data_IF_666134803378
#
_entry.id   IF_666134803378
#
_cell.length_a   1.000
_cell.length_b   1.000
_cell.length_c   1.000
_cell.angle_alpha   90.00
_cell.angle_beta   90.00
_cell.angle_gamma   90.00
#
_symmetry.space_group_name_H-M   'P 1'
#
loop_
_entity.id
_entity.type
_entity.pdbx_description
1 polymer ?
#
# COMPACT_ATOMS: atom_id res chain seq x y z
N UNK A 1 4.44 -24.25 13.37
CA UNK A 1 3.42 -23.41 14.30
C UNK A 1 2.81 -22.65 13.68
N UNK A 2 1.38 -23.24 13.46
CA UNK A 2 0.84 -22.56 11.78
C UNK A 2 -0.38 -21.89 13.16
N UNK A 3 -0.40 -20.82 13.26
CA UNK A 3 -1.60 -19.80 13.98
C UNK A 3 -2.22 -18.58 13.19
N UNK A 4 -3.27 -18.86 12.73
CA UNK A 4 -4.07 -17.99 11.73
C UNK A 4 -5.02 -18.01 11.76
N UNK A 5 -6.25 -17.49 12.83
CA UNK A 5 -7.33 -17.70 13.15
C UNK A 5 -8.79 -17.67 12.19
N UNK A 6 -8.94 -18.72 11.67
CA UNK A 6 -10.52 -18.93 11.42
C UNK A 6 -10.77 -18.24 10.20
N UNK A 7 -10.51 -17.20 9.98
CA UNK A 7 -11.05 -16.91 8.28
C UNK A 7 -10.57 -17.06 7.14
N UNK A 8 -11.66 -16.78 6.16
CA UNK A 8 -11.14 -17.21 4.93
C UNK A 8 -10.13 -16.25 4.01
N UNK A 9 -9.03 -17.05 4.63
CA UNK A 9 -8.10 -15.85 4.10
C UNK A 9 -7.23 -17.07 3.74
N UNK A 10 -7.10 -16.85 2.32
CA UNK A 10 -5.83 -17.32 1.36
C UNK A 10 -4.54 -17.06 1.34
N UNK A 11 -3.73 -18.15 1.85
CA UNK A 11 -2.54 -17.91 1.94
C UNK A 11 -1.97 -17.76 0.51
N UNK A 12 -0.73 -16.94 0.44
CA UNK A 12 -0.06 -16.42 -0.69
C UNK A 12 1.43 -16.60 -0.30
N UNK A 13 2.01 -17.91 -0.87
CA UNK A 13 3.69 -17.87 -0.27
C UNK A 13 4.45 -17.26 -1.51
N UNK A 14 5.22 -16.29 -1.51
CA UNK A 14 6.05 -15.90 -2.44
C UNK A 14 7.66 -17.15 -2.75
N UNK A 15 7.75 -16.96 -3.85
CA UNK A 15 9.13 -17.86 -3.89
C UNK A 15 10.22 -17.21 -3.03
N UNK A 16 11.07 -18.24 -2.36
CA UNK A 16 12.37 -17.74 -2.02
C UNK A 16 13.42 -17.13 -2.77
N UNK A 17 13.77 -16.32 -2.38
CA UNK A 17 15.32 -15.13 -3.06
C UNK A 17 14.16 -14.29 -3.88
N UNK A 18 13.07 -13.79 -4.06
CA UNK A 18 12.62 -13.00 -4.70
C UNK A 18 11.69 -11.93 -4.54
N UNK A 19 12.44 -11.15 -3.83
CA UNK A 19 11.48 -9.78 -2.89
C UNK A 19 11.04 -9.15 -3.93
N UNK A 20 10.93 -9.24 -5.10
CA UNK A 20 10.20 -8.60 -6.10
C UNK A 20 9.09 -8.92 -6.08
N UNK A 21 8.67 -10.07 -5.99
CA UNK A 21 7.33 -10.59 -5.91
C UNK A 21 6.03 -9.83 -5.28
N UNK A 22 6.95 -9.29 -4.08
CA UNK A 22 6.22 -8.44 -3.19
C UNK A 22 6.73 -6.77 -3.03
N UNK A 23 7.30 -6.21 -4.18
CA UNK A 23 7.24 -4.76 -4.34
C UNK A 23 6.93 -3.47 -3.77
N UNK A 24 5.37 -3.83 -4.10
CA UNK A 24 4.54 -2.59 -3.14
C UNK A 24 5.12 -2.87 -1.76
N UNK A 25 4.79 -4.00 -0.75
CA UNK A 25 5.03 -4.01 0.79
C UNK A 25 6.55 -3.64 0.57
N UNK A 26 7.54 -3.83 0.02
CA UNK A 26 8.79 -3.86 0.12
C UNK A 26 9.17 -2.39 -0.02
N UNK A 27 8.85 -1.22 -0.86
CA UNK A 27 8.60 0.21 -1.01
C UNK A 27 8.31 0.73 -0.12
N UNK A 28 7.02 0.44 0.73
CA UNK A 28 6.55 1.12 2.02
C UNK A 28 7.57 0.28 3.25
N UNK A 29 7.88 -0.64 3.34
CA UNK A 29 9.28 -0.66 4.06
C UNK A 29 10.41 -0.02 3.94
N UNK A 30 10.67 0.21 3.19
CA UNK A 30 11.67 1.16 3.17
C UNK A 30 12.01 2.83 3.53
N UNK A 31 10.42 3.13 3.28
CA UNK A 31 9.92 4.50 3.68
C UNK A 31 9.20 4.43 5.02
N UNK A 32 8.84 3.26 5.92
CA UNK A 32 8.67 3.00 7.08
C UNK A 32 10.26 2.94 7.96
N UNK A 33 11.19 2.28 7.25
CA UNK A 33 12.62 1.97 8.08
C UNK A 33 13.15 3.23 8.23
N UNK A 34 13.00 4.12 7.12
CA UNK A 34 13.65 5.80 7.03
C UNK A 34 13.21 6.44 8.10
N UNK A 35 11.49 6.26 8.02
CA UNK A 35 10.88 7.51 9.42
C UNK A 35 11.35 7.24 10.63
N UNK A 36 11.49 5.84 10.73
CA UNK A 36 12.08 5.21 12.01
C UNK A 36 13.74 5.63 12.62
N UNK A 37 14.75 5.69 11.19
CA UNK A 37 15.59 6.09 11.64
C UNK A 37 16.21 7.63 11.66
N UNK A 38 14.88 8.43 11.44
CA UNK A 38 14.73 10.26 11.88
C UNK A 38 14.70 9.99 13.11
N UNK A 39 13.74 9.18 13.50
CA UNK A 39 13.01 9.52 14.83
C UNK A 39 13.86 8.78 15.76
N UNK A 40 14.95 8.64 16.43
CA UNK A 40 15.78 7.92 16.80
C UNK A 40 15.40 8.06 18.19
N UNK A 41 14.98 9.24 18.58
CA UNK A 41 15.18 9.70 20.33
C UNK A 41 13.57 9.65 20.64
N UNK A 42 12.61 9.34 19.83
CA UNK A 42 11.19 9.81 19.89
C UNK A 42 10.76 8.24 20.24
N UNK A 43 9.52 8.16 21.33
CA UNK A 43 8.89 7.07 21.73
C UNK A 43 8.34 6.32 20.39
N UNK A 44 9.03 5.40 20.40
CA UNK A 44 8.40 4.75 19.23
C UNK A 44 6.60 4.29 18.70
N UNK A 45 6.15 3.89 19.55
CA UNK A 45 4.58 4.03 19.78
C UNK A 45 4.41 5.36 19.08
N UNK A 46 4.51 6.49 19.38
CA UNK A 46 4.09 7.72 18.67
C UNK A 46 4.22 7.87 17.09
N UNK A 47 5.88 7.48 17.19
CA UNK A 47 6.44 7.37 15.83
C UNK A 47 5.81 6.90 14.60
N UNK A 48 5.16 5.45 15.26
CA UNK A 48 4.81 4.51 14.50
C UNK A 48 3.41 5.08 13.91
N UNK A 49 2.78 5.48 14.71
CA UNK A 49 1.61 6.26 14.83
C UNK A 49 1.39 6.83 13.77
N UNK A 50 2.16 8.01 13.75
CA UNK A 50 2.68 9.25 13.14
C UNK A 50 2.93 8.91 11.87
N UNK A 51 3.97 8.29 11.17
CA UNK A 51 4.00 7.61 10.41
C UNK A 51 2.79 6.70 9.42
N UNK A 52 2.27 5.89 10.17
CA UNK A 52 1.15 5.62 9.71
C UNK A 52 0.06 6.07 9.09
N UNK A 53 -0.52 7.30 9.73
CA UNK A 53 -1.34 8.64 9.78
C UNK A 53 -0.49 9.60 8.54
N UNK A 54 0.74 9.87 8.14
CA UNK A 54 1.50 10.42 7.32
C UNK A 54 1.21 9.44 5.92
N UNK A 55 1.56 8.12 6.02
CA UNK A 55 1.49 7.42 4.77
C UNK A 55 -0.39 7.24 4.20
N UNK A 56 -0.97 6.81 4.92
CA UNK A 56 -2.27 6.74 4.93
C UNK A 56 -3.11 7.89 4.14
N UNK A 57 -2.48 9.30 5.12
CA UNK A 57 -3.37 10.73 4.11
C UNK A 57 -2.37 11.21 3.29
N UNK A 58 -0.72 10.99 2.89
CA UNK A 58 -0.20 11.67 2.37
C UNK A 58 -0.33 11.59 0.83
N UNK A 59 -0.85 12.50 -0.33
CA UNK A 59 -1.43 12.49 -1.93
C UNK A 59 -0.48 11.82 -2.69
N UNK A 60 -0.80 10.89 -3.28
CA UNK A 60 0.52 10.39 -4.65
C UNK A 60 -0.03 11.22 -5.53
N UNK A 61 0.89 11.99 -6.24
CA UNK A 61 0.51 12.51 -7.31
C UNK A 61 0.58 11.49 -8.61
N UNK A 62 0.65 10.16 -8.88
CA UNK A 62 0.85 9.36 -10.24
C UNK A 62 -0.80 9.23 -9.79
N UNK A 63 -1.43 8.92 -8.68
CA UNK A 63 -2.58 8.52 -8.66
C UNK A 63 -4.36 9.78 -8.53
N UNK A 64 -3.33 10.58 -8.29
CA UNK A 64 -4.16 11.82 -7.75
C UNK A 64 -4.95 12.02 -6.78
N UNK A 65 -4.66 10.85 -5.81
CA UNK A 65 -5.30 10.36 -4.62
C UNK A 65 -4.34 10.19 -3.22
N UNK A 66 -4.79 10.42 -2.03
CA UNK A 66 -4.20 9.70 -0.77
C UNK A 66 -5.28 8.30 -0.44
N UNK A 67 -4.05 7.14 -0.34
CA UNK A 67 -4.60 5.88 0.76
C UNK A 67 -6.08 6.03 1.44
N UNK A 68 -6.06 7.13 2.47
CA UNK A 68 -7.03 7.30 3.21
C UNK A 68 -8.57 7.54 2.17
N UNK A 69 -8.12 8.59 1.24
CA UNK A 69 -9.44 8.98 0.31
C UNK A 69 -9.78 8.16 -0.94
N UNK A 70 -8.70 6.60 -1.08
CA UNK A 70 -9.27 5.71 -1.82
C UNK A 70 -10.11 4.55 -1.26
N UNK A 71 -9.87 4.13 0.12
CA UNK A 71 -10.26 3.31 1.05
C UNK A 71 -12.09 4.15 1.56
N UNK A 72 -12.16 5.49 1.67
CA UNK A 72 -13.33 5.92 1.75
C UNK A 72 -14.29 6.95 0.97
N UNK A 73 -13.59 6.58 -0.19
CA UNK A 73 -14.07 7.34 -1.75
C UNK A 73 -14.46 8.97 -1.50
N UNK A 74 -13.69 9.53 -0.03
CA UNK A 74 -14.09 10.59 -0.09
C UNK A 74 -12.65 11.98 0.12
N UNK A 75 -12.82 12.61 -0.89
CA UNK A 75 -11.58 13.69 -1.24
C UNK A 75 -11.84 14.79 -0.27
N UNK A 76 -10.65 14.84 0.74
CA UNK A 76 -10.24 16.13 1.70
C UNK A 76 -9.56 17.11 1.34
N UNK A 77 -8.78 17.16 -0.05
CA UNK A 77 -7.94 17.95 -0.69
C UNK A 77 -8.83 18.73 -2.10
N UNK A 78 -9.47 18.32 -1.79
CA UNK A 78 -10.43 19.18 -3.15
C UNK A 78 -11.80 19.12 -2.59
N UNK A 79 -12.28 20.32 -1.81
CA UNK A 79 -13.74 20.42 -1.33
C UNK A 79 -14.73 20.84 -2.10
N UNK A 80 -14.65 20.83 -3.65
CA UNK A 80 -15.31 21.07 -4.93
C UNK A 80 -15.95 19.59 -5.34
N UNK A 81 -14.98 18.22 -5.77
CA UNK A 81 -14.75 17.06 -6.19
C UNK A 81 -15.21 16.08 -5.09
N UNK A 82 -15.66 16.22 -3.54
CA UNK A 82 -15.67 15.63 -2.48
C UNK A 82 -15.77 14.05 -2.87
N UNK A 83 -16.80 13.72 -3.80
CA UNK A 83 -16.70 12.08 -4.52
C UNK A 83 -16.04 11.46 -5.03
N UNK A 84 -14.95 10.49 -4.65
CA UNK A 84 -14.03 9.92 -5.89
C UNK A 84 -14.23 8.92 -6.62
N UNK A 85 -15.14 8.97 -8.12
CA UNK A 85 -14.95 8.02 -8.80
C UNK A 85 -13.89 7.49 -9.29
N UNK A 86 -13.19 6.19 -8.42
CA UNK A 86 -12.15 5.79 -8.30
C UNK A 86 -12.62 5.21 -10.12
N UNK A 87 -12.42 5.07 -11.31
CA UNK A 87 -12.54 4.84 -12.48
C UNK A 87 -11.37 3.43 -11.86
N UNK A 88 -11.51 2.31 -12.14
CA UNK A 88 -10.62 0.86 -12.23
C UNK A 88 -9.74 1.33 -13.13
N UNK A 89 -8.96 2.21 -13.70
CA UNK A 89 -7.58 1.90 -14.65
C UNK A 89 -7.60 0.03 -14.81
N UNK A 90 -7.82 -0.21 -15.88
CA UNK A 90 -7.96 -1.84 -16.28
C UNK A 90 -6.48 -1.93 -16.14
N UNK A 91 -6.45 -2.68 -14.49
CA UNK A 91 -5.12 -3.18 -14.35
C UNK A 91 -4.82 -4.88 -15.13
N UNK A 92 -5.64 -5.01 -15.95
CA UNK A 92 -5.70 -6.68 -15.81
C UNK A 92 -5.61 -6.66 -17.64
N UNK A 93 -5.43 -5.87 -18.42
CA UNK A 93 -5.19 -5.88 -19.95
C UNK A 93 -3.68 -6.35 -20.21
N UNK A 94 -2.37 -5.92 -19.20
CA UNK A 94 -1.00 -5.90 -20.10
C UNK A 94 -0.84 -7.48 -19.48
N UNK A 95 -1.02 -8.31 -18.73
CA UNK A 95 -0.75 -9.61 -18.22
C UNK A 95 -1.51 -10.73 -19.24
N UNK A 96 -2.27 -10.63 -20.46
CA UNK A 96 -2.07 -11.78 -21.15
C UNK A 96 -1.52 -11.96 -22.03
N UNK A 97 -0.27 -11.01 -22.34
CA UNK A 97 0.66 -11.55 -23.42
C UNK A 97 2.46 -12.05 -22.92
N UNK A 98 1.79 -13.06 -22.41
CA UNK A 98 2.59 -14.37 -22.38
C UNK A 98 2.36 -15.43 -21.72
N UNK A 99 1.73 -16.02 -22.35
CA UNK A 99 1.78 -17.50 -22.84
C UNK A 99 2.96 -18.11 -23.53
N UNK A 100 3.93 -18.83 -22.66
CA UNK A 100 4.73 -19.40 -23.10
C UNK A 100 4.48 -20.42 -24.00
N UNK A 101 4.86 -20.44 -25.53
CA UNK A 101 4.59 -21.31 -26.50
C UNK A 101 5.84 -22.44 -26.28
N UNK A 102 5.03 -23.42 -25.31
CA UNK A 102 5.92 -25.03 -25.25
C UNK A 102 6.17 -25.68 -27.26
#
# INVERSE_FOLDING_TARGET
>A
MNTFPKKNIKQLSMPAYTPSSNGISERLNKTISYILSINKNCEINKVVRQAEMALNINFNRNLGISPYNLINQRNFFDPRHQTIEVKPKTICESTKQSTYKI
#
